data_IF_317336809903
#
_entry.id   IF_317336809903
#
_cell.length_a   1.000
_cell.length_b   1.000
_cell.length_c   1.000
_cell.angle_alpha   90.00
_cell.angle_beta   90.00
_cell.angle_gamma   90.00
#
_symmetry.space_group_name_H-M   'P 1'
#
loop_
_entity.id
_entity.type
_entity.pdbx_description
1 polymer ?
#
# COMPACT_ATOMS: atom_id res chain seq x y z
N UNK A 1 -16.95 -14.07 -30.49
CA UNK A 1 -15.96 -14.56 -30.92
C UNK A 1 -14.63 -13.12 -30.70
N UNK A 2 -13.50 -13.30 -30.52
CA UNK A 2 -12.36 -12.27 -30.85
C UNK A 2 -12.08 -12.26 -32.04
N UNK A 3 -11.95 -10.86 -32.97
CA UNK A 3 -11.40 -10.39 -34.15
C UNK A 3 -9.94 -10.82 -34.33
N UNK A 4 -9.59 -12.02 -34.94
CA UNK A 4 -8.55 -12.56 -35.05
C UNK A 4 -7.99 -11.56 -35.79
N UNK A 5 -8.00 -10.80 -36.40
CA UNK A 5 -7.16 -9.99 -37.77
C UNK A 5 -7.16 -8.56 -36.94
N UNK A 6 -6.76 -8.35 -35.35
CA UNK A 6 -6.58 -7.07 -35.06
C UNK A 6 -5.66 -7.72 -34.00
N UNK A 7 -5.42 -8.66 -33.95
CA UNK A 7 -3.76 -9.11 -32.97
C UNK A 7 -2.72 -8.86 -33.38
N UNK A 8 -2.29 -7.82 -33.28
CA UNK A 8 -0.56 -7.88 -32.97
C UNK A 8 0.52 -7.76 -32.24
N UNK A 9 1.15 -8.64 -32.51
CA UNK A 9 2.00 -9.47 -31.24
C UNK A 9 2.83 -8.10 -30.77
N UNK A 10 3.16 -8.10 -29.26
CA UNK A 10 3.51 -7.21 -28.87
C UNK A 10 5.14 -7.54 -28.64
N UNK A 11 6.03 -5.92 -28.69
CA UNK A 11 7.40 -6.13 -28.78
C UNK A 11 7.93 -7.05 -26.81
N UNK A 12 9.08 -7.54 -26.80
CA UNK A 12 9.29 -7.99 -25.70
C UNK A 12 9.84 -6.63 -24.97
N UNK A 13 8.62 -6.64 -23.29
CA UNK A 13 9.01 -5.36 -22.64
C UNK A 13 7.61 -4.27 -23.07
N UNK A 14 6.89 -4.93 -24.49
CA UNK A 14 5.51 -3.74 -24.12
C UNK A 14 4.28 -4.37 -23.82
N UNK A 15 3.66 -3.76 -23.10
CA UNK A 15 2.60 -3.91 -22.35
C UNK A 15 1.43 -3.48 -23.71
N UNK A 16 0.79 -4.73 -23.58
CA UNK A 16 -0.42 -4.58 -24.70
C UNK A 16 -1.20 -3.63 -24.66
N UNK A 17 -1.39 -2.82 -23.28
CA UNK A 17 -2.27 -2.17 -22.60
C UNK A 17 -1.21 -1.04 -22.63
N UNK A 18 -0.36 0.26 -23.29
CA UNK A 18 0.23 0.58 -22.96
C UNK A 18 -0.09 2.55 -22.02
N UNK A 19 -1.69 2.72 -22.55
CA UNK A 19 -2.46 3.37 -21.85
C UNK A 19 -2.79 3.10 -20.13
N UNK A 20 -2.30 1.59 -19.63
CA UNK A 20 -3.06 1.30 -18.52
C UNK A 20 -4.12 0.75 -18.18
N UNK A 21 -4.81 0.82 -17.29
CA UNK A 21 -6.21 0.47 -16.73
C UNK A 21 -7.29 1.56 -17.16
N UNK A 22 -8.41 1.60 -17.36
CA UNK A 22 -9.42 2.47 -17.74
C UNK A 22 -9.31 3.33 -16.57
N UNK A 23 -9.95 4.61 -16.86
CA UNK A 23 -9.49 5.69 -16.12
C UNK A 23 -11.37 5.31 -15.52
N UNK A 24 -10.70 5.16 -13.47
CA UNK A 24 -12.25 4.96 -12.60
C UNK A 24 -11.63 3.12 -12.36
N UNK A 25 -10.67 2.84 -13.03
CA UNK A 25 -10.36 1.25 -12.25
C UNK A 25 -9.85 1.23 -11.22
N UNK A 26 -10.71 0.98 -9.86
CA UNK A 26 -9.93 0.79 -8.61
C UNK A 26 -9.10 -0.60 -8.28
N UNK A 27 -8.10 -0.73 -7.92
CA UNK A 27 -7.59 -1.29 -7.23
C UNK A 27 -7.82 -2.12 -5.72
N UNK A 28 -7.93 -3.57 -5.75
CA UNK A 28 -8.02 -4.07 -5.07
C UNK A 28 -7.35 -3.30 -2.92
N UNK A 29 -7.10 -3.14 -3.25
CA UNK A 29 -5.67 -2.26 -2.26
C UNK A 29 -7.00 -1.19 -1.69
N UNK A 30 -7.40 -0.26 -3.06
CA UNK A 30 -8.57 0.66 -2.97
C UNK A 30 -10.31 0.35 -2.41
N UNK A 31 -10.56 -0.87 -2.52
CA UNK A 31 -11.56 -1.36 -2.11
C UNK A 31 -11.37 -1.53 -0.81
N UNK A 32 -10.79 -2.48 -0.55
CA UNK A 32 -10.12 -2.91 1.09
C UNK A 32 -9.94 -2.09 1.77
N UNK A 33 -9.09 -0.58 1.53
CA UNK A 33 -9.47 0.59 2.38
C UNK A 33 -10.99 1.37 2.47
N UNK A 34 -11.32 1.68 1.64
CA UNK A 34 -12.74 1.57 1.11
C UNK A 34 -13.88 0.62 2.43
N UNK A 35 -13.90 -0.35 2.37
CA UNK A 35 -14.45 -0.83 3.05
C UNK A 35 -13.88 -0.96 4.77
N UNK A 36 -12.92 -0.49 5.07
CA UNK A 36 -12.23 -0.88 6.68
C UNK A 36 -12.82 0.38 7.01
N UNK A 37 -12.53 1.94 6.28
CA UNK A 37 -13.09 3.34 6.96
C UNK A 37 -14.59 3.44 6.50
N UNK A 38 -15.41 2.37 6.20
CA UNK A 38 -16.69 2.33 5.83
C UNK A 38 -17.41 2.60 7.45
N UNK A 39 -17.81 4.21 8.13
CA UNK A 39 -18.52 4.13 9.36
C UNK A 39 -20.17 3.89 9.71
N UNK A 40 -20.56 3.02 8.53
CA UNK A 40 -21.70 2.49 7.95
C UNK A 40 -21.70 1.31 7.92
N UNK A 41 -20.50 0.14 8.16
CA UNK A 41 -20.37 -0.96 8.70
C UNK A 41 -21.27 -1.26 10.09
N UNK A 42 -21.94 -2.73 9.68
CA UNK A 42 -22.70 -3.32 10.59
C UNK A 42 -22.33 -4.39 10.53
N UNK A 43 -21.61 -5.15 11.95
CA UNK A 43 -21.63 -6.17 12.14
C UNK A 43 -22.52 -7.22 13.27
N UNK A 44 -23.34 -8.09 12.89
CA UNK A 44 -23.74 -8.37 14.08
C UNK A 44 -23.16 -9.75 14.51
N UNK A 45 -22.59 -9.08 16.05
CA UNK A 45 -21.62 -10.35 16.38
C UNK A 45 -22.43 -11.53 17.22
N UNK A 46 -21.68 -12.40 17.41
CA UNK A 46 -22.75 -14.10 18.05
C UNK A 46 -23.44 -13.66 19.35
N UNK A 47 -23.18 -12.64 20.02
CA UNK A 47 -24.16 -12.28 20.99
C UNK A 47 -25.11 -11.49 20.56
N UNK A 48 -25.63 -11.34 19.69
CA UNK A 48 -27.12 -10.62 19.13
C UNK A 48 -26.71 -8.83 19.15
N UNK A 49 -25.43 -8.56 19.78
CA UNK A 49 -25.10 -7.06 19.46
C UNK A 49 -24.76 -6.55 18.11
N UNK A 50 -25.11 -5.34 18.29
CA UNK A 50 -24.56 -4.61 16.85
C UNK A 50 -23.36 -3.26 16.67
N UNK A 51 -22.34 -4.04 16.39
CA UNK A 51 -21.42 -3.24 16.19
C UNK A 51 -21.37 -2.48 15.08
N UNK A 52 -21.56 -0.94 15.07
CA UNK A 52 -21.86 -0.18 14.03
C UNK A 52 -20.44 0.67 14.06
N UNK A 53 -19.69 1.26 13.19
CA UNK A 53 -18.36 1.86 12.66
C UNK A 53 -17.54 1.09 11.96
N UNK A 54 -16.52 2.11 11.87
CA UNK A 54 -15.36 1.76 10.72
C UNK A 54 -14.87 0.41 11.49
N UNK A 55 -14.99 -0.55 10.79
CA UNK A 55 -14.26 -2.00 10.74
C UNK A 55 -12.72 -1.69 10.89
N UNK A 56 -12.00 -0.91 10.56
CA UNK A 56 -10.08 -0.57 10.97
C UNK A 56 -10.25 -0.17 12.44
N UNK A 57 -11.40 0.23 13.30
CA UNK A 57 -11.66 0.73 14.79
C UNK A 57 -11.31 -0.34 15.56
N UNK A 58 -12.30 -1.34 14.84
CA UNK A 58 -12.31 -2.91 15.82
C UNK A 58 -10.90 -3.50 15.81
N UNK A 59 -10.68 -3.42 14.39
CA UNK A 59 -9.53 -4.31 14.36
C UNK A 59 -7.98 -3.82 15.26
N UNK A 60 -8.01 -2.19 15.25
CA UNK A 60 -6.53 -1.75 16.19
C UNK A 60 -6.89 -2.28 17.49
N UNK A 61 -8.22 -1.90 18.33
CA UNK A 61 -8.76 -2.24 19.42
C UNK A 61 -8.71 -3.61 19.98
N UNK A 62 -9.04 -4.56 19.21
CA UNK A 62 -8.95 -6.39 19.07
C UNK A 62 -7.46 -6.48 19.18
N UNK A 63 -6.61 -5.80 18.26
CA UNK A 63 -4.82 -5.84 18.47
C UNK A 63 -4.13 -5.64 19.46
N UNK A 64 -5.03 -4.50 20.37
CA UNK A 64 -4.49 -3.99 21.61
C UNK A 64 -4.38 -4.70 22.75
N UNK A 65 -5.98 -5.19 22.54
CA UNK A 65 -6.66 -6.53 23.70
C UNK A 65 -5.49 -7.88 23.22
N UNK A 66 -5.63 -8.27 22.38
CA UNK A 66 -4.44 -9.23 22.09
C UNK A 66 -3.01 -8.78 22.81
N UNK A 67 -2.19 -7.63 21.94
CA UNK A 67 -1.04 -7.13 22.50
C UNK A 67 -0.72 -7.29 24.42
N UNK A 68 -1.99 -6.60 24.58
CA UNK A 68 -2.08 -6.39 26.72
C UNK A 68 -1.58 -7.89 27.12
N UNK A 69 -2.56 -8.69 26.32
CA UNK A 69 -2.36 -10.22 26.77
C UNK A 69 -1.54 -11.72 26.44
N UNK A 70 -0.43 -10.26 26.04
CA UNK A 70 1.37 -11.06 25.68
C UNK A 70 1.19 -11.62 24.10
N UNK A 71 0.11 -11.37 23.08
CA UNK A 71 0.15 -11.54 21.28
C UNK A 71 1.62 -10.71 21.73
N UNK A 72 2.36 -11.05 20.91
CA UNK A 72 4.21 -10.58 20.44
C UNK A 72 3.57 -9.99 18.81
N UNK A 73 2.87 -10.82 18.40
CA UNK A 73 2.92 -10.06 16.85
C UNK A 73 1.61 -9.50 16.84
N UNK A 74 0.46 -9.16 17.72
CA UNK A 74 -0.17 -8.07 17.97
C UNK A 74 0.26 -6.84 18.40
N UNK A 75 1.86 -7.11 19.19
CA UNK A 75 2.31 -5.92 20.03
C UNK A 75 3.07 -5.88 18.74
N UNK A 76 4.22 -6.19 17.82
CA UNK A 76 4.42 -5.65 16.82
C UNK A 76 4.31 -5.21 15.86
N UNK A 77 3.17 -5.83 15.60
CA UNK A 77 1.95 -4.75 14.68
C UNK A 77 1.76 -3.59 14.76
N UNK A 78 1.60 -3.30 16.25
CA UNK A 78 1.21 -2.25 16.79
C UNK A 78 2.47 -1.55 16.56
N UNK A 79 3.75 -1.71 17.18
CA UNK A 79 4.74 -1.14 17.42
C UNK A 79 5.35 -0.64 15.75
N UNK A 80 5.21 -1.09 15.09
CA UNK A 80 5.49 -0.84 13.45
C UNK A 80 4.87 -0.01 13.24
N UNK A 81 3.72 0.33 13.06
CA UNK A 81 2.83 1.08 12.82
C UNK A 81 2.39 2.34 13.64
N UNK A 82 2.36 2.16 14.50
CA UNK A 82 1.93 3.10 15.70
C UNK A 82 3.34 4.34 16.05
N UNK A 83 4.68 3.78 15.92
CA UNK A 83 5.90 4.34 16.19
C UNK A 83 7.22 4.29 15.08
N UNK A 84 6.54 3.65 13.72
CA UNK A 84 7.22 3.54 12.82
C UNK A 84 8.45 2.49 13.04
N UNK A 85 9.04 2.09 11.84
CA UNK A 85 10.20 0.91 11.72
C UNK A 85 11.52 1.44 11.68
N UNK A 86 11.47 3.00 11.51
CA UNK A 86 13.11 3.69 11.22
C UNK A 86 12.96 4.79 12.63
N UNK A 87 14.20 4.08 13.32
CA UNK A 87 14.89 4.73 14.22
C UNK A 87 15.78 5.63 13.24
N UNK A 88 15.58 6.70 13.24
CA UNK A 88 16.39 7.65 12.21
C UNK A 88 17.76 7.80 13.30
N UNK A 89 18.94 6.95 13.45
CA UNK A 89 20.10 6.95 14.33
C UNK A 89 21.14 7.80 13.66
N UNK A 90 20.76 8.08 12.55
CA UNK A 90 21.72 8.86 11.32
C UNK A 90 22.05 9.94 11.17
N UNK A 91 20.79 10.65 10.94
CA UNK A 91 20.14 11.99 10.48
C UNK A 91 19.46 13.12 11.89
N UNK A 92 19.50 12.79 12.51
CA UNK A 92 18.52 13.64 13.50
C UNK A 92 17.36 14.34 12.86
N UNK A 93 16.81 14.08 12.08
CA UNK A 93 15.94 14.73 11.33
C UNK A 93 16.41 15.14 10.33
N UNK A 94 17.44 15.65 9.96
CA UNK A 94 18.21 16.36 8.74
C UNK A 94 17.55 15.38 7.27
N UNK A 95 17.33 16.16 6.29
CA UNK A 95 17.22 15.38 5.60
C UNK A 95 18.81 14.80 4.70
N UNK A 96 19.55 13.53 4.59
CA UNK A 96 20.57 13.68 4.11
C UNK A 96 20.62 14.84 2.35
N UNK A 97 21.95 15.63 2.21
CA UNK A 97 22.26 15.97 0.45
C UNK A 97 22.31 14.85 -0.16
N UNK A 98 20.89 14.20 -0.99
CA UNK A 98 21.65 13.37 -2.25
C UNK A 98 22.48 13.67 -3.14
N UNK A 99 23.53 13.39 -3.43
CA UNK A 99 24.59 13.48 -4.33
C UNK A 99 23.86 13.59 -5.26
N UNK A 100 23.38 14.77 -5.62
CA UNK A 100 23.21 14.67 -7.62
C UNK A 100 24.58 14.93 -8.12
N UNK A 101 25.27 13.99 -8.73
CA UNK A 101 25.82 14.02 -9.51
C UNK A 101 25.84 14.07 -10.26
N UNK A 102 26.20 15.19 -10.96
CA UNK A 102 25.53 15.19 -12.46
C UNK A 102 26.61 14.12 -13.34
N UNK A 103 26.00 12.87 -13.65
CA UNK A 103 26.76 12.03 -14.54
C UNK A 103 27.28 12.83 -16.38
N UNK A 104 28.84 13.53 -15.99
CA UNK A 104 28.95 14.41 -16.93
C UNK A 104 29.41 13.40 -17.97
N UNK A 105 28.04 13.01 -19.01
CA UNK A 105 28.50 12.33 -20.03
C UNK A 105 29.26 13.03 -21.08
N UNK A 106 30.48 13.28 -21.04
CA UNK A 106 30.84 14.12 -22.28
C UNK A 106 30.90 13.02 -22.87
N UNK A 107 30.04 13.42 -24.30
CA UNK A 107 29.98 12.85 -25.33
C UNK A 107 31.07 13.75 -26.56
N UNK A 108 32.05 12.55 -26.16
CA UNK A 108 33.23 12.73 -27.04
C UNK A 108 32.54 11.36 -28.47
N UNK A 109 32.59 12.35 -29.19
CA UNK A 109 32.34 12.41 -30.50
C UNK A 109 33.19 12.82 -31.59
N UNK A 110 34.54 12.73 -31.43
CA UNK A 110 34.98 12.44 -32.72
C UNK A 110 36.64 11.46 -32.37
N UNK A 111 36.44 10.49 -33.09
CA UNK A 111 37.41 10.50 -34.48
C UNK A 111 37.06 9.17 -35.19
#
# INVERSE_FOLDING_TARGET
MANEQNLKPWKPGQSGNPKGPKPGYKHLSTHIQEMLNDENFELKLANGEIFKGAPVKAIIKTAMIKAMKGDVKAFDILGKYGFGTKTDITTNGKDLPTPIIPLDVSTDNSD
#
